data_IF_373716087099
#
_entry.id   IF_373716087099
#
_cell.length_a   1.000
_cell.length_b   1.000
_cell.length_c   1.000
_cell.angle_alpha   90.00
_cell.angle_beta   90.00
_cell.angle_gamma   90.00
#
_symmetry.space_group_name_H-M   'P 1'
#
loop_
_entity.id
_entity.type
_entity.pdbx_description
1 polymer ?
#
# COMPACT_ATOMS: atom_id res chain seq x y z
N UNK A 1 51.06 3.02 2.07
CA UNK A 1 50.76 3.98 3.08
C UNK A 1 49.14 4.73 2.74
N UNK A 2 48.16 3.37 2.64
CA UNK A 2 46.87 4.33 2.61
C UNK A 2 46.39 5.39 3.74
N UNK A 3 46.33 6.73 3.73
CA UNK A 3 45.95 7.74 4.47
C UNK A 3 44.25 7.13 4.44
N UNK A 4 43.62 7.02 5.31
CA UNK A 4 42.02 7.22 5.15
C UNK A 4 41.53 8.01 6.33
N UNK A 5 40.58 8.40 5.59
CA UNK A 5 40.25 9.71 7.04
C UNK A 5 38.72 9.64 6.97
N UNK A 6 37.92 9.23 8.11
CA UNK A 6 36.06 8.98 8.27
C UNK A 6 36.07 10.37 9.16
N UNK A 7 35.11 11.31 8.39
CA UNK A 7 33.97 12.01 9.06
C UNK A 7 32.83 12.09 9.03
N UNK A 8 32.26 12.49 9.71
CA UNK A 8 30.70 13.06 9.57
C UNK A 8 29.88 11.46 8.92
N UNK A 9 30.11 10.11 9.64
CA UNK A 9 29.72 9.28 8.49
C UNK A 9 28.89 8.25 9.89
N UNK A 10 27.70 7.73 9.59
CA UNK A 10 27.31 7.27 10.80
C UNK A 10 26.89 5.81 9.32
N UNK A 11 27.77 4.79 9.29
CA UNK A 11 27.53 3.93 8.32
C UNK A 11 26.77 2.76 9.39
N UNK A 12 25.65 2.17 8.58
CA UNK A 12 25.51 0.50 9.22
C UNK A 12 26.17 -0.15 8.29
N UNK A 13 27.01 -0.44 9.45
CA UNK A 13 28.28 -1.37 8.89
C UNK A 13 28.03 -2.81 9.73
N UNK A 14 27.68 -3.89 8.38
CA UNK A 14 27.42 -5.69 8.75
C UNK A 14 28.95 -6.08 8.85
N UNK A 15 30.01 -4.93 8.56
CA UNK A 15 31.37 -5.88 9.45
C UNK A 15 32.52 -4.67 9.15
N UNK A 16 33.09 -5.05 10.14
CA UNK A 16 34.34 -4.49 10.40
C UNK A 16 35.19 -2.93 9.79
N UNK A 17 35.32 -2.38 10.15
CA UNK A 17 36.54 -1.25 9.52
C UNK A 17 38.15 -2.02 9.68
N UNK A 18 38.54 -2.48 8.98
CA UNK A 18 39.87 -3.09 8.83
C UNK A 18 41.23 -2.15 8.16
N UNK A 19 41.92 -1.95 9.38
CA UNK A 19 43.59 -1.25 9.52
C UNK A 19 44.35 -2.23 8.89
N UNK A 20 45.43 -2.53 7.94
CA UNK A 20 46.17 -3.31 7.89
C UNK A 20 47.40 -2.39 7.60
N UNK A 21 48.67 -3.51 7.44
CA UNK A 21 49.81 -3.16 6.67
C UNK A 21 50.24 -1.56 7.16
N UNK A 22 50.51 -1.40 8.00
CA UNK A 22 50.73 0.49 8.65
C UNK A 22 50.12 1.21 7.97
N UNK A 23 48.78 1.22 8.01
CA UNK A 23 48.10 1.93 7.22
C UNK A 23 47.37 3.15 8.68
N UNK A 24 47.03 4.60 8.10
CA UNK A 24 46.81 5.91 9.17
C UNK A 24 45.76 5.63 8.95
N UNK A 25 44.85 5.77 10.35
CA UNK A 25 43.26 6.23 10.25
C UNK A 25 43.10 7.15 10.79
N UNK A 26 42.47 8.67 10.57
CA UNK A 26 42.08 9.63 11.19
C UNK A 26 40.00 9.32 11.84
N UNK A 27 39.70 9.00 12.31
CA UNK A 27 38.04 9.25 13.13
C UNK A 27 37.86 10.13 13.70
N UNK A 28 37.15 10.92 13.42
CA UNK A 28 36.62 12.34 13.84
C UNK A 28 35.24 12.20 14.01
N UNK A 29 34.59 12.92 15.03
CA UNK A 29 32.63 13.19 14.72
C UNK A 29 31.94 12.24 14.47
N UNK A 30 32.25 10.97 14.35
CA UNK A 30 31.37 9.70 13.58
C UNK A 30 31.39 8.67 14.80
N UNK A 31 29.93 8.34 14.62
CA UNK A 31 29.13 7.23 15.19
C UNK A 31 29.09 5.61 14.49
N UNK A 32 30.33 4.59 15.02
CA UNK A 32 30.25 3.36 14.55
C UNK A 32 29.60 2.29 15.32
N UNK A 33 28.54 1.48 14.84
CA UNK A 33 27.64 0.71 15.53
C UNK A 33 27.25 -0.18 15.28
N UNK A 34 26.98 -1.71 15.47
CA UNK A 34 27.07 -3.00 15.28
C UNK A 34 26.11 -3.54 16.10
N UNK A 35 25.00 -3.79 15.67
CA UNK A 35 23.74 -4.79 16.09
C UNK A 35 24.00 -6.46 16.22
N UNK A 36 25.25 -7.26 15.85
CA UNK A 36 25.53 -8.31 15.39
C UNK A 36 25.64 -8.86 17.22
N UNK A 37 25.24 -9.90 17.96
CA UNK A 37 25.63 -10.58 19.29
C UNK A 37 26.43 -11.49 18.85
N UNK A 38 27.63 -11.74 17.79
CA UNK A 38 28.19 -12.93 17.29
C UNK A 38 29.73 -12.12 17.58
N UNK A 39 30.46 -12.87 19.06
CA UNK A 39 31.44 -13.12 19.29
C UNK A 39 32.80 -13.06 18.14
N UNK A 40 32.57 -12.44 17.04
CA UNK A 40 33.73 -12.43 16.31
C UNK A 40 33.60 -10.79 15.25
N UNK A 41 33.33 -10.27 15.36
CA UNK A 41 33.63 -8.52 15.45
C UNK A 41 33.46 -7.50 15.37
N UNK A 42 34.86 -7.25 15.93
CA UNK A 42 34.80 -5.81 16.63
C UNK A 42 34.35 -4.37 15.39
N UNK A 43 33.64 -3.72 15.79
CA UNK A 43 33.18 -2.24 14.68
C UNK A 43 34.15 -2.15 13.95
N UNK A 44 35.31 -2.18 14.66
CA UNK A 44 37.06 -1.75 13.99
C UNK A 44 37.89 -2.61 14.14
N UNK A 45 38.51 -3.30 13.12
CA UNK A 45 39.73 -4.19 13.61
C UNK A 45 41.19 -3.00 13.35
N UNK A 46 42.40 -3.21 14.06
CA UNK A 46 43.73 -2.73 14.12
C UNK A 46 44.61 -3.73 14.08
N UNK A 47 45.51 -3.72 12.63
CA UNK A 47 46.14 -5.26 13.02
C UNK A 47 47.72 -3.96 12.05
N UNK A 48 48.79 -3.55 13.27
CA UNK A 48 49.63 -3.37 12.90
C UNK A 48 49.81 -1.67 12.36
N UNK A 49 48.68 -1.00 12.47
CA UNK A 49 48.53 0.60 12.29
C UNK A 49 48.44 1.30 13.22
N UNK A 50 48.37 2.29 12.91
CA UNK A 50 48.18 3.71 13.08
C UNK A 50 46.75 4.49 13.21
N UNK A 51 46.43 4.75 14.41
CA UNK A 51 45.10 5.12 14.67
C UNK A 51 44.74 6.48 15.47
N UNK A 52 44.23 7.19 14.81
CA UNK A 52 43.63 8.46 16.08
C UNK A 52 42.27 8.87 15.88
N UNK A 53 42.08 8.70 17.27
CA UNK A 53 40.19 9.17 17.07
C UNK A 53 40.00 10.22 18.29
N UNK A 54 38.71 11.01 17.74
CA UNK A 54 38.43 11.94 18.46
C UNK A 54 37.03 12.34 17.88
N UNK A 55 36.59 12.53 18.94
CA UNK A 55 35.06 13.03 19.69
C UNK A 55 33.99 12.31 18.86
N UNK A 56 34.32 10.51 18.65
CA UNK A 56 33.24 9.50 18.25
C UNK A 56 32.83 8.57 19.41
N UNK A 57 31.63 8.09 18.74
CA UNK A 57 31.61 6.21 19.80
C UNK A 57 31.52 5.49 18.62
N UNK A 58 32.67 4.74 19.06
CA UNK A 58 32.53 3.41 18.98
C UNK A 58 32.30 1.80 19.79
N UNK A 59 31.41 1.54 19.18
CA UNK A 59 31.33 0.08 20.01
C UNK A 59 32.55 -1.34 19.55
N UNK A 60 32.71 -1.82 20.73
CA UNK A 60 33.39 -3.45 20.59
C UNK A 60 32.50 -4.70 21.58
N UNK A 61 33.48 -5.97 21.51
CA UNK A 61 32.77 -6.41 22.32
C UNK A 61 32.83 -6.59 23.69
N UNK A 62 34.42 -5.70 24.03
CA UNK A 62 34.43 -5.50 25.03
C UNK A 62 34.63 -4.03 25.66
N UNK A 63 34.11 -3.43 25.07
CA UNK A 63 34.18 -1.78 25.61
C UNK A 63 34.15 -0.23 24.47
N UNK A 64 34.28 0.26 24.85
CA UNK A 64 34.84 1.52 23.40
C UNK A 64 36.23 1.87 23.24
N UNK A 65 36.35 2.15 21.97
CA UNK A 65 37.44 2.16 21.65
C UNK A 65 38.17 4.19 22.02
N UNK A 66 39.48 3.89 22.43
CA UNK A 66 39.89 4.83 23.33
C UNK A 66 40.26 6.21 22.49
N UNK A 67 39.74 7.21 22.99
CA UNK A 67 39.99 9.00 21.95
C UNK A 67 39.50 10.38 22.51
N UNK A 68 39.96 11.42 22.17
CA UNK A 68 40.36 12.53 22.95
C UNK A 68 38.75 13.05 23.01
N UNK A 69 37.79 13.19 23.90
CA UNK A 69 36.32 14.20 23.74
C UNK A 69 35.74 12.29 23.30
N UNK A 70 35.74 11.59 23.18
CA UNK A 70 35.17 10.54 22.80
C UNK A 70 33.85 10.12 23.91
N UNK A 71 32.87 10.11 23.44
CA UNK A 71 31.75 9.31 24.49
C UNK A 71 32.19 7.76 24.63
N UNK A 72 31.36 7.73 25.85
CA UNK A 72 32.01 6.04 26.43
C UNK A 72 29.96 5.35 26.94
N UNK A 73 29.16 5.81 26.41
CA UNK A 73 27.87 5.61 26.48
C UNK A 73 27.06 4.74 25.40
N UNK A 74 26.67 3.98 25.59
CA UNK A 74 25.81 3.75 24.16
C UNK A 74 25.07 4.65 23.61
N UNK A 75 24.66 4.96 22.05
CA UNK A 75 23.99 5.56 21.54
C UNK A 75 22.29 5.40 21.78
N UNK A 76 22.01 6.10 22.71
CA UNK A 76 20.43 5.81 23.18
C UNK A 76 19.75 6.35 21.63
N UNK A 77 19.09 5.01 21.32
CA UNK A 77 18.19 5.64 19.90
C UNK A 77 17.05 5.64 20.55
N UNK A 78 15.54 6.48 20.17
CA UNK A 78 14.73 6.39 20.49
C UNK A 78 13.69 5.61 19.42
N UNK A 79 14.11 5.18 17.87
CA UNK A 79 13.54 3.98 17.67
C UNK A 79 14.25 3.47 16.79
N UNK A 80 14.28 2.37 16.10
CA UNK A 80 15.39 1.84 15.13
C UNK A 80 16.43 2.37 14.36
N UNK A 81 16.31 3.79 13.99
CA UNK A 81 17.17 4.54 13.42
C UNK A 81 17.47 5.80 14.16
N UNK A 82 17.07 6.48 14.83
CA UNK A 82 17.15 7.79 15.47
C UNK A 82 18.07 7.96 16.66
N UNK A 83 18.41 8.69 17.11
CA UNK A 83 19.15 9.01 18.31
C UNK A 83 18.34 9.88 19.29
N UNK A 84 17.83 9.06 20.57
CA UNK A 84 16.75 9.46 21.25
C UNK A 84 16.70 11.09 21.56
N UNK A 85 16.05 11.89 22.00
CA UNK A 85 16.37 13.26 22.43
C UNK A 85 17.30 13.62 23.51
N UNK A 86 17.81 12.62 24.22
CA UNK A 86 19.10 12.89 25.37
C UNK A 86 19.69 12.29 25.15
N UNK A 87 20.31 11.53 23.94
CA UNK A 87 21.21 10.96 23.65
C UNK A 87 22.70 12.19 23.52
N UNK A 88 23.41 11.54 24.60
CA UNK A 88 24.60 12.22 24.34
C UNK A 88 25.87 12.72 23.27
N UNK A 89 25.80 11.86 22.22
CA UNK A 89 25.55 11.91 21.02
C UNK A 89 25.33 12.89 20.28
N UNK A 90 24.30 13.29 20.14
CA UNK A 90 23.27 14.64 19.64
C UNK A 90 24.30 15.92 19.67
N UNK A 91 24.84 16.27 18.50
CA UNK A 91 25.53 17.60 18.69
C UNK A 91 27.01 17.76 18.73
N UNK A 92 27.60 16.46 18.59
CA UNK A 92 29.01 16.43 19.16
C UNK A 92 30.44 16.88 18.06
N UNK A 93 29.02 17.65 17.08
CA UNK A 93 30.28 17.85 15.82
C UNK A 93 30.10 19.79 16.24
N UNK A 94 30.11 20.45 16.51
CA UNK A 94 30.73 21.84 16.34
C UNK A 94 30.03 22.57 15.61
N UNK A 95 29.39 23.86 15.81
CA UNK A 95 28.49 24.85 14.59
C UNK A 95 29.25 25.57 13.78
N UNK A 96 30.66 25.37 13.79
CA UNK A 96 31.16 26.22 12.68
C UNK A 96 31.99 25.58 11.41
N UNK A 97 31.42 24.49 11.23
CA UNK A 97 31.73 23.61 9.79
C UNK A 97 30.57 23.25 9.09
N UNK A 98 29.47 23.56 9.59
CA UNK A 98 28.40 23.08 8.88
C UNK A 98 28.37 23.64 7.26
N UNK A 99 27.77 23.31 6.09
CA UNK A 99 27.03 24.11 5.13
C UNK A 99 25.61 24.68 5.54
N UNK A 100 25.73 25.75 5.34
CA UNK A 100 24.15 26.57 5.47
C UNK A 100 22.85 25.85 5.33
N UNK A 101 22.96 25.05 4.17
CA UNK A 101 21.80 24.30 3.63
C UNK A 101 21.96 23.17 3.78
N UNK A 102 20.76 22.29 3.69
CA UNK A 102 20.80 20.73 3.91
C UNK A 102 20.61 20.10 2.49
N UNK A 103 20.49 18.99 2.09
CA UNK A 103 20.65 18.38 0.62
C UNK A 103 19.33 18.41 -0.18
N UNK A 104 18.01 19.27 0.64
CA UNK A 104 17.16 19.55 -0.47
C UNK A 104 16.64 21.36 -0.32
N UNK A 105 18.18 21.37 0.24
CA UNK A 105 18.48 23.25 -0.21
C UNK A 105 17.66 24.27 0.40
N UNK A 106 17.04 23.43 1.83
CA UNK A 106 16.42 24.27 3.10
C UNK A 106 17.54 24.78 4.18
N UNK A 107 17.64 25.69 4.69
CA UNK A 107 18.33 26.38 5.47
C UNK A 107 18.24 25.65 6.91
N UNK A 108 19.45 25.02 7.43
CA UNK A 108 19.57 24.63 8.46
C UNK A 108 19.35 25.22 9.95
N UNK A 109 18.35 24.77 10.84
CA UNK A 109 17.91 25.97 11.41
C UNK A 109 18.95 25.91 12.85
N UNK A 110 19.35 24.53 12.39
CA UNK A 110 20.34 24.22 14.04
C UNK A 110 21.26 23.01 13.49
N UNK A 111 22.79 22.95 14.07
CA UNK A 111 22.96 21.38 13.48
C UNK A 111 22.26 20.01 14.11
N UNK A 112 22.48 19.43 12.77
CA UNK A 112 21.69 17.65 12.78
C UNK A 112 22.18 16.74 12.85
N UNK A 113 23.18 16.12 13.57
CA UNK A 113 23.80 14.42 13.22
C UNK A 113 22.72 13.81 12.84
N UNK A 114 22.14 13.73 11.75
CA UNK A 114 21.12 12.47 11.72
C UNK A 114 20.51 12.62 10.16
N UNK A 115 21.47 11.50 9.75
CA UNK A 115 20.60 11.65 8.22
C UNK A 115 20.08 10.18 8.38
N UNK A 116 18.93 9.20 8.26
CA UNK A 116 18.88 8.24 7.67
C UNK A 116 17.55 8.41 6.57
N UNK A 117 17.76 7.87 5.43
CA UNK A 117 16.90 8.37 4.36
C UNK A 117 15.86 7.38 4.56
N UNK A 118 14.80 8.17 4.88
CA UNK A 118 13.77 7.27 5.11
C UNK A 118 12.86 6.52 3.95
N UNK A 119 12.65 5.39 4.16
CA UNK A 119 12.55 4.26 2.45
C UNK A 119 11.25 4.24 2.75
N UNK A 120 10.21 4.61 1.98
CA UNK A 120 8.49 4.92 2.11
C UNK A 120 8.39 3.17 1.64
N UNK A 121 7.43 2.39 2.54
CA UNK A 121 6.82 1.34 2.28
C UNK A 121 5.94 1.08 0.96
N UNK A 122 6.08 -0.07 0.46
CA UNK A 122 5.64 0.18 -0.95
C UNK A 122 4.21 0.10 -0.42
N UNK A 123 3.49 0.79 -1.32
CA UNK A 123 1.41 0.88 -0.86
C UNK A 123 0.79 -0.34 -0.83
N UNK A 124 0.09 -0.42 -0.14
CA UNK A 124 -0.89 -1.32 -0.04
C UNK A 124 -1.89 -1.27 -0.56
N UNK A 125 -2.82 -1.81 -1.66
CA UNK A 125 -3.83 -2.01 -2.38
C UNK A 125 -5.32 -2.63 -1.63
N UNK A 126 -6.08 -1.89 -1.41
CA UNK A 126 -7.14 -2.69 -1.34
C UNK A 126 -8.79 -1.80 -1.35
N UNK A 127 -9.42 -2.35 -1.58
CA UNK A 127 -10.87 -1.86 -1.69
C UNK A 127 -12.23 -2.81 -1.06
N UNK A 128 -13.31 -2.17 -1.76
CA UNK A 128 -14.55 -2.99 -1.20
C UNK A 128 -15.39 -2.51 -1.94
N UNK A 129 -16.55 -3.81 -2.54
CA UNK A 129 -17.56 -2.95 -3.26
C UNK A 129 -18.45 -2.49 -1.90
N UNK A 130 -19.65 -2.12 -2.64
CA UNK A 130 -21.08 -1.71 -2.06
C UNK A 130 -22.05 -2.42 -2.06
N UNK A 131 -22.17 -3.35 -3.33
CA UNK A 131 -22.84 -4.46 -3.47
C UNK A 131 -21.84 -5.27 -4.28
N UNK A 132 -22.35 -6.53 -3.56
CA UNK A 132 -21.60 -8.34 -3.80
C UNK A 132 -22.47 -8.99 -4.81
N UNK A 133 -23.86 -8.83 -4.90
CA UNK A 133 -24.87 -9.51 -5.81
C UNK A 133 -25.79 -8.42 -5.73
N UNK A 134 -26.10 -8.83 -7.41
CA UNK A 134 -27.41 -8.30 -8.02
C UNK A 134 -27.66 -8.79 -9.43
N UNK A 135 -28.88 -8.45 -10.13
CA UNK A 135 -29.15 -8.53 -11.59
C UNK A 135 -28.89 -8.14 -12.41
N UNK A 136 -28.44 -8.66 -13.78
CA UNK A 136 -27.75 -7.69 -14.92
C UNK A 136 -29.42 -7.03 -15.65
N UNK A 137 -28.56 -5.49 -15.76
CA UNK A 137 -27.21 -5.31 -15.64
C UNK A 137 -27.34 -4.50 -14.50
N UNK A 138 -25.69 -5.08 -13.40
CA UNK A 138 -25.51 -4.66 -12.25
C UNK A 138 -24.54 -3.24 -11.89
N UNK A 139 -24.84 -2.28 -11.33
CA UNK A 139 -24.02 -1.13 -11.31
C UNK A 139 -23.36 -0.92 -9.99
N UNK A 140 -22.17 -0.94 -9.69
CA UNK A 140 -21.30 -1.61 -8.15
C UNK A 140 -20.27 -0.10 -8.51
N UNK A 141 -20.43 0.46 -7.21
CA UNK A 141 -19.48 1.10 -6.68
C UNK A 141 -18.59 0.38 -6.07
N UNK A 142 -17.10 0.39 -6.34
CA UNK A 142 -16.00 0.41 -5.99
C UNK A 142 -15.08 1.45 -5.07
N UNK A 143 -14.98 0.98 -3.03
CA UNK A 143 -14.25 2.05 -2.38
C UNK A 143 -13.04 1.86 -2.68
N UNK A 144 -12.02 2.84 -2.64
CA UNK A 144 -10.73 2.50 -2.65
C UNK A 144 -10.44 2.87 -1.29
N UNK A 145 -9.55 1.77 -0.83
CA UNK A 145 -8.95 1.72 0.55
C UNK A 145 -7.70 1.28 0.99
N UNK A 146 -6.99 2.02 -0.43
CA UNK A 146 -5.31 1.76 -0.61
C UNK A 146 -4.70 2.97 0.43
N UNK A 147 -3.50 2.04 1.07
CA UNK A 147 -2.51 3.62 1.14
C UNK A 147 -1.61 3.30 1.28
N UNK A 148 -0.70 4.59 1.04
CA UNK A 148 0.80 4.35 1.06
C UNK A 148 1.82 5.85 1.67
N UNK A 149 2.43 5.54 2.35
CA UNK A 149 3.81 6.46 2.64
C UNK A 149 4.00 7.14 2.08
N UNK A 150 3.73 7.59 0.70
CA UNK A 150 3.83 8.34 -0.41
C UNK A 150 2.40 8.73 -1.32
N UNK A 151 2.57 9.79 -2.10
CA UNK A 151 1.09 10.15 -2.64
C UNK A 151 0.95 9.24 -3.68
N UNK A 152 -0.28 8.17 -3.86
CA UNK A 152 -0.96 7.35 -4.24
C UNK A 152 -1.58 8.19 -5.82
N UNK A 153 -0.54 8.17 -7.23
CA UNK A 153 -0.42 8.78 -8.44
C UNK A 153 -1.23 8.09 -9.27
N UNK A 154 -1.51 6.85 -9.35
CA UNK A 154 -2.14 5.91 -10.32
C UNK A 154 -2.81 4.30 -10.06
N UNK A 155 -3.96 4.70 -10.37
CA UNK A 155 -4.91 3.55 -10.17
C UNK A 155 -5.47 2.89 -11.19
N UNK A 156 -4.94 1.30 -11.49
CA UNK A 156 -5.86 0.66 -12.32
C UNK A 156 -6.59 -0.47 -12.09
N UNK A 157 -7.57 -0.12 -12.33
CA UNK A 157 -8.85 -1.13 -12.17
C UNK A 157 -9.46 -2.42 -13.19
N UNK A 158 -9.16 -3.34 -12.60
CA UNK A 158 -9.57 -4.55 -13.99
C UNK A 158 -10.89 -5.16 -13.11
N UNK A 159 -12.23 -5.27 -13.97
CA UNK A 159 -13.26 -5.53 -13.07
C UNK A 159 -13.78 -7.17 -13.63
N UNK A 160 -12.90 -7.62 -14.12
CA UNK A 160 -12.30 -9.42 -14.79
C UNK A 160 -13.96 -9.33 -15.75
N UNK A 161 -14.51 -8.59 -16.67
CA UNK A 161 -14.95 -8.87 -17.87
C UNK A 161 -14.49 -8.54 -19.23
N UNK A 162 -12.95 -8.06 -18.89
CA UNK A 162 -12.22 -7.46 -19.68
C UNK A 162 -12.48 -6.02 -19.97
N UNK A 163 -13.22 -5.04 -19.48
CA UNK A 163 -13.03 -3.91 -18.83
C UNK A 163 -11.68 -3.55 -18.00
N UNK A 164 -11.06 -2.71 -18.52
CA UNK A 164 -10.10 -2.19 -17.34
C UNK A 164 -9.69 -0.56 -17.65
N UNK A 165 -9.71 0.04 -16.53
CA UNK A 165 -9.87 1.55 -16.43
C UNK A 165 -8.52 2.15 -15.53
N UNK A 166 -8.07 3.17 -16.10
CA UNK A 166 -6.92 3.39 -15.56
C UNK A 166 -7.22 5.16 -14.95
N UNK A 167 -6.59 5.27 -14.15
CA UNK A 167 -6.76 6.87 -13.57
C UNK A 167 -6.09 7.52 -13.32
N UNK A 168 -5.81 8.71 -12.86
CA UNK A 168 -4.24 9.50 -12.12
C UNK A 168 -4.97 9.98 -11.11
N UNK A 169 -6.01 9.88 -10.61
CA UNK A 169 -6.73 10.73 -9.44
C UNK A 169 -7.06 10.02 -8.45
N UNK A 170 -7.20 10.04 -6.94
CA UNK A 170 -8.25 9.29 -6.13
C UNK A 170 -9.27 9.71 -6.70
N UNK A 171 -10.23 8.28 -6.12
CA UNK A 171 -11.68 8.28 -5.83
C UNK A 171 -12.37 7.04 -6.23
N UNK A 172 -13.62 7.31 -5.17
CA UNK A 172 -14.70 5.96 -5.78
C UNK A 172 -14.81 5.39 -7.50
N UNK A 173 -15.04 4.37 -8.25
CA UNK A 173 -15.13 3.92 -8.89
C UNK A 173 -16.30 3.56 -9.21
N UNK A 174 -17.21 3.25 -10.10
CA UNK A 174 -17.67 2.61 -11.02
C UNK A 174 -17.97 2.03 -12.13
N UNK A 175 -18.39 0.63 -12.14
CA UNK A 175 -18.82 -0.45 -13.23
C UNK A 175 -20.31 -0.99 -13.20
N UNK A 176 -20.24 -1.07 -14.54
CA UNK A 176 -21.62 -2.10 -14.61
C UNK A 176 -21.55 -3.25 -15.21
N UNK A 177 -22.13 -4.09 -14.87
CA UNK A 177 -21.60 -5.51 -15.40
C UNK A 177 -23.10 -5.77 -16.50
N UNK A 178 -22.78 -6.30 -17.32
CA UNK A 178 -24.24 -6.84 -18.24
C UNK A 178 -24.66 -8.14 -18.32
N UNK A 179 -23.45 -8.80 -18.12
CA UNK A 179 -24.22 -10.73 -18.36
C UNK A 179 -23.88 -11.16 -16.97
N UNK A 180 -24.79 -12.28 -16.95
CA UNK A 180 -24.48 -13.12 -15.37
C UNK A 180 -23.57 -13.45 -15.31
N UNK A 181 -22.49 -13.69 -14.37
CA UNK A 181 -21.65 -14.58 -14.12
C UNK A 181 -20.84 -14.15 -12.72
N UNK A 182 -19.88 -14.46 -12.35
CA UNK A 182 -19.36 -14.34 -11.15
C UNK A 182 -17.52 -13.54 -12.02
N UNK A 183 -17.67 -12.19 -10.98
CA UNK A 183 -16.08 -11.27 -11.80
C UNK A 183 -15.08 -11.59 -10.39
N UNK A 184 -14.08 -11.31 -10.76
CA UNK A 184 -12.92 -11.08 -9.85
C UNK A 184 -12.18 -9.95 -10.56
N UNK A 185 -12.36 -9.19 -9.42
CA UNK A 185 -11.67 -7.59 -9.20
C UNK A 185 -10.26 -7.38 -8.55
N UNK A 186 -9.42 -7.02 -9.80
CA UNK A 186 -8.36 -6.58 -9.14
C UNK A 186 -7.84 -4.85 -9.36
N UNK A 187 -7.56 -4.51 -8.39
CA UNK A 187 -6.73 -3.00 -8.05
C UNK A 187 -5.18 -2.91 -7.97
N UNK A 188 -4.48 -2.29 -9.23
CA UNK A 188 -2.99 -1.74 -8.85
C UNK A 188 -3.30 -0.79 -8.65
N UNK A 189 -2.92 -0.23 -7.68
CA UNK A 189 -1.78 0.99 -7.53
C UNK A 189 -0.70 1.38 -7.52
N UNK A 190 -0.31 2.50 -7.94
CA UNK A 190 1.28 3.38 -8.15
C UNK A 190 1.29 4.52 -7.58
N UNK A 191 2.42 4.32 -6.15
CA UNK A 191 2.67 5.56 -5.64
C UNK A 191 3.75 6.71 -6.59
N UNK A 192 4.36 7.86 -6.08
CA UNK A 192 5.02 9.04 -6.62
C UNK A 192 6.34 8.68 -6.73
N UNK A 193 7.21 6.98 -6.20
CA UNK A 193 8.64 6.84 -6.52
C UNK A 193 8.17 5.56 -7.46
N UNK A 194 6.88 5.17 -7.91
CA UNK A 194 6.66 4.26 -9.08
C UNK A 194 6.84 3.00 -8.83
N UNK A 195 6.51 2.94 -7.39
CA UNK A 195 6.37 1.29 -6.43
C UNK A 195 4.73 1.06 -6.89
N UNK A 196 4.78 -0.51 -6.87
CA UNK A 196 3.80 -0.98 -6.88
C UNK A 196 2.70 -1.69 -6.09
N UNK A 197 1.72 -2.00 -5.80
CA UNK A 197 0.98 -3.34 -5.15
C UNK A 197 -0.21 -3.68 -6.01
N UNK A 198 -0.59 -4.45 -5.54
CA UNK A 198 -1.66 -5.27 -6.63
C UNK A 198 -2.87 -5.77 -5.33
N UNK A 199 -3.93 -5.45 -5.46
CA UNK A 199 -5.07 -6.32 -4.85
C UNK A 199 -5.93 -7.15 -5.98
N UNK A 200 -6.10 -8.70 -5.33
CA UNK A 200 -7.24 -9.79 -6.24
C UNK A 200 -8.37 -10.03 -5.20
N UNK A 201 -9.70 -9.83 -5.28
CA UNK A 201 -10.60 -10.63 -4.80
C UNK A 201 -11.37 -11.20 -5.98
N UNK A 202 -11.14 -12.63 -5.84
CA UNK A 202 -11.85 -13.86 -6.68
C UNK A 202 -13.30 -13.69 -6.25
N UNK A 203 -13.78 -13.69 -7.44
CA UNK A 203 -15.10 -14.15 -7.47
C UNK A 203 -16.09 -12.95 -6.56
N UNK A 204 -16.09 -11.79 -6.67
CA UNK A 204 -16.27 -11.01 -5.33
C UNK A 204 -17.73 -10.40 -6.09
N UNK A 205 -18.10 -10.48 -7.02
CA UNK A 205 -19.57 -9.98 -7.37
C UNK A 205 -20.03 -10.53 -8.37
N UNK A 206 -21.34 -11.56 -7.58
CA UNK A 206 -22.14 -11.91 -8.54
C UNK A 206 -23.54 -11.73 -9.10
N UNK A 207 -23.22 -11.69 -10.40
CA UNK A 207 -24.37 -10.95 -11.55
C UNK A 207 -25.62 -12.38 -11.83
N UNK A 208 -26.60 -11.68 -11.42
CA UNK A 208 -27.48 -12.90 -11.38
C UNK A 208 -28.26 -12.58 -12.66
N UNK A 209 -28.98 -13.91 -13.96
CA UNK A 209 -29.45 -13.36 -15.04
C UNK A 209 -30.87 -13.23 -14.18
N UNK A 210 -31.17 -12.01 -15.00
CA UNK A 210 -32.87 -11.18 -14.55
C UNK A 210 -33.62 -12.28 -15.45
N UNK A 211 -34.80 -12.69 -14.66
CA UNK A 211 -35.13 -13.84 -15.61
C UNK A 211 -36.32 -13.07 -16.19
N UNK A 212 -36.04 -13.52 -17.36
CA UNK A 212 -37.19 -13.03 -18.39
C UNK A 212 -38.29 -13.76 -19.07
N UNK A 213 -38.59 -15.14 -18.46
CA UNK A 213 -39.23 -16.45 -18.33
C UNK A 213 -40.57 -15.95 -17.30
N UNK A 214 -41.73 -15.57 -18.30
CA UNK A 214 -42.67 -15.09 -17.63
C UNK A 214 -43.63 -16.06 -17.70
N UNK A 215 -43.99 -17.41 -16.95
CA UNK A 215 -45.02 -18.38 -17.20
C UNK A 215 -46.23 -17.54 -16.59
N UNK A 216 -47.43 -17.92 -17.06
CA UNK A 216 -48.90 -17.54 -16.32
C UNK A 216 -49.67 -18.99 -16.32
N UNK A 217 -50.35 -19.02 -15.15
CA UNK A 217 -51.83 -19.62 -15.16
C UNK A 217 -53.41 -19.16 -15.61
N UNK A 218 -53.70 -20.22 -16.17
CA UNK A 218 -55.15 -19.99 -16.54
C UNK A 218 -55.88 -20.71 -15.58
N UNK A 219 -56.60 -20.04 -14.70
CA UNK A 219 -57.66 -20.75 -14.04
C UNK A 219 -58.69 -21.74 -14.21
N UNK A 220 -58.56 -22.00 -15.31
CA UNK A 220 -59.42 -22.89 -16.30
C UNK A 220 -59.29 -22.93 -17.71
N UNK A 221 -58.44 -24.21 -18.00
CA UNK A 221 -58.19 -24.36 -19.49
C UNK A 221 -58.82 -25.32 -20.51
N UNK A 222 -60.47 -25.31 -19.61
CA UNK A 222 -61.93 -25.60 -20.51
C UNK A 222 -62.87 -25.19 -20.16
N UNK A 223 -63.83 -24.75 -20.93
CA UNK A 223 -64.60 -24.39 -19.83
C UNK A 223 -66.54 -24.09 -20.83
N UNK A 224 -67.60 -24.13 -20.01
CA UNK A 224 -68.73 -23.91 -21.41
C UNK A 224 -69.19 -22.81 -21.36
N UNK A 225 -69.66 -22.20 -22.70
CA UNK A 225 -70.15 -20.34 -23.03
C UNK A 225 -71.43 -20.60 -22.01
N UNK A 226 -71.41 -19.50 -21.11
CA UNK A 226 -70.42 -18.36 -21.09
C UNK A 226 -69.40 -18.64 -20.10
N UNK A 227 -68.06 -18.34 -19.87
CA UNK A 227 -67.30 -18.20 -18.82
C UNK A 227 -66.20 -17.36 -19.10
N UNK A 228 -65.96 -17.33 -17.77
CA UNK A 228 -64.70 -16.11 -17.34
C UNK A 228 -63.42 -17.41 -16.82
N UNK A 229 -62.79 -16.53 -18.09
CA UNK A 229 -61.04 -17.35 -18.05
C UNK A 229 -59.64 -16.43 -17.25
N UNK A 230 -59.50 -16.44 -15.93
CA UNK A 230 -58.49 -15.53 -15.58
C UNK A 230 -57.25 -16.24 -15.60
N UNK A 231 -56.42 -15.01 -15.91
CA UNK A 231 -54.75 -15.29 -16.18
C UNK A 231 -54.14 -14.64 -14.78
N UNK A 232 -53.41 -15.28 -14.30
CA UNK A 232 -52.47 -15.12 -13.31
C UNK A 232 -50.81 -14.95 -13.75
N UNK A 233 -49.94 -14.05 -13.92
CA UNK A 233 -48.79 -14.05 -14.70
C UNK A 233 -47.85 -14.41 -13.34
N UNK A 234 -46.90 -15.82 -13.17
CA UNK A 234 -45.77 -15.56 -12.10
C UNK A 234 -44.60 -14.72 -12.89
N UNK A 235 -44.41 -13.46 -11.82
CA UNK A 235 -43.51 -13.05 -12.04
C UNK A 235 -42.12 -12.88 -10.87
N UNK A 236 -40.95 -13.39 -11.40
CA UNK A 236 -39.79 -13.23 -10.92
C UNK A 236 -39.70 -11.95 -9.23
N UNK A 237 -39.29 -12.25 -8.54
CA UNK A 237 -39.01 -11.20 -7.20
C UNK A 237 -38.17 -10.30 -7.79
N UNK A 238 -38.59 -8.99 -7.26
CA UNK A 238 -37.74 -7.41 -8.19
C UNK A 238 -38.46 -7.09 -9.04
N UNK A 239 -38.48 -7.83 -10.44
CA UNK A 239 -39.08 -7.45 -11.54
C UNK A 239 -40.03 -6.22 -11.67
N UNK A 240 -39.73 -4.84 -11.89
CA UNK A 240 -40.62 -4.21 -12.26
C UNK A 240 -41.67 -4.35 -13.80
N UNK A 241 -42.65 -3.84 -13.37
CA UNK A 241 -43.34 -4.31 -14.30
C UNK A 241 -43.68 -2.74 -15.05
N UNK A 242 -43.51 -2.28 -15.99
CA UNK A 242 -44.06 -1.09 -16.50
C UNK A 242 -45.84 -0.79 -17.46
N UNK A 243 -45.34 -2.28 -18.40
CA UNK A 243 -46.28 -2.53 -18.95
C UNK A 243 -47.15 -3.81 -19.04
N UNK A 244 -48.50 -3.90 -19.13
CA UNK A 244 -48.93 -5.43 -19.21
C UNK A 244 -49.71 -5.45 -21.31
N UNK A 245 -49.73 -6.47 -21.90
CA UNK A 245 -49.98 -6.45 -22.69
C UNK A 245 -50.77 -7.94 -23.14
N UNK A 246 -52.05 -8.39 -23.20
CA UNK A 246 -52.36 -9.63 -23.76
C UNK A 246 -52.84 -9.86 -24.89
N UNK A 247 -52.92 -11.16 -25.32
CA UNK A 247 -53.08 -11.38 -26.71
C UNK A 247 -53.67 -12.48 -27.00
N UNK A 248 -55.76 -12.49 -26.69
CA UNK A 248 -56.16 -13.89 -26.34
C UNK A 248 -56.13 -14.72 -27.69
N UNK A 249 -55.82 -13.92 -29.28
CA UNK A 249 -56.13 -15.04 -30.09
C UNK A 249 -57.21 -14.76 -30.81
N UNK A 250 -58.17 -14.25 -30.19
CA UNK A 250 -59.55 -14.04 -30.53
C UNK A 250 -59.88 -12.46 -31.59
N UNK A 251 -58.42 -11.48 -31.15
CA UNK A 251 -58.02 -10.84 -31.66
C UNK A 251 -58.53 -9.35 -30.83
N UNK A 252 -58.58 -10.14 -29.37
CA UNK A 252 -58.92 -9.38 -28.15
C UNK A 252 -57.55 -8.80 -27.81
N UNK A 253 -57.52 -7.70 -26.81
CA UNK A 253 -56.37 -7.35 -26.16
C UNK A 253 -56.46 -6.83 -24.68
N UNK A 254 -55.79 -6.73 -23.87
CA UNK A 254 -55.79 -6.33 -22.23
C UNK A 254 -54.77 -6.20 -21.62
N UNK A 255 -54.41 -4.64 -21.11
CA UNK A 255 -53.69 -3.89 -20.67
C UNK A 255 -53.55 -4.16 -19.05
N UNK A 256 -54.27 -5.26 -18.49
CA UNK A 256 -54.50 -5.21 -17.06
C UNK A 256 -53.62 -6.43 -16.61
N UNK A 257 -53.00 -6.02 -15.46
CA UNK A 257 -51.93 -7.27 -14.84
C UNK A 257 -53.02 -8.51 -14.55
N UNK A 258 -54.13 -8.50 -14.02
CA UNK A 258 -55.00 -10.10 -14.06
C UNK A 258 -56.22 -10.08 -15.17
N UNK A 259 -55.63 -10.30 -16.61
CA UNK A 259 -56.85 -9.73 -17.27
C UNK A 259 -58.05 -11.42 -17.36
N UNK A 260 -59.24 -11.22 -18.04
CA UNK A 260 -60.66 -12.20 -17.59
C UNK A 260 -61.17 -12.10 -19.32
#
# INVERSE_FOLDING_TARGET
LYNTSIHRNQPYVESALVAEDNAWILIQNSIIWSDETADSTNAISIINSHVNITYSNIERQHGVYPGIGNINDSPIMSDAFHLSPTSPCIDRAAVSNAPELDIENEYRAVPDMGADEWYPSSPIADFYPTISEGYAPLYVQFVDTSVSDLTITQWIWDFGDNATIMKNKAGHEYHQYYEPGWYTIQLTVVDSDGNQATRIWPNLIQVKPKNTAFEFTANKIQAYYPAEITFTPHIPENMGIDHWEWKFGDGSISNLSKPV
#
